data_IF_288629693701
#
_entry.id   IF_288629693701
#
_cell.length_a   1.000
_cell.length_b   1.000
_cell.length_c   1.000
_cell.angle_alpha   90.00
_cell.angle_beta   90.00
_cell.angle_gamma   90.00
#
_symmetry.space_group_name_H-M   'P 1'
#
loop_
_entity.id
_entity.type
_entity.pdbx_description
1 polymer ?
#
# COMPACT_ATOMS: atom_id res chain seq x y z
N UNK A 1 20.69 14.81 33.29
CA UNK A 1 20.39 14.12 33.02
C UNK A 1 19.58 14.26 31.65
N UNK A 2 19.74 13.28 30.74
CA UNK A 2 19.38 13.75 29.00
C UNK A 2 17.77 13.69 28.89
N UNK A 3 18.47 14.58 27.94
CA UNK A 3 16.07 15.34 27.32
C UNK A 3 15.93 13.84 26.34
N UNK A 4 14.41 13.86 26.39
CA UNK A 4 13.75 12.91 25.93
C UNK A 4 13.78 13.27 23.96
N UNK A 5 14.14 14.20 23.66
CA UNK A 5 15.04 14.63 22.25
C UNK A 5 16.24 13.56 21.99
N UNK A 6 17.20 14.29 23.19
CA UNK A 6 18.47 13.52 23.13
C UNK A 6 18.81 11.91 23.12
N UNK A 7 17.66 11.66 23.75
CA UNK A 7 17.48 10.05 24.06
C UNK A 7 17.22 9.62 22.81
N UNK A 8 16.21 10.14 22.12
CA UNK A 8 15.91 9.77 20.35
C UNK A 8 16.82 10.25 19.59
N UNK A 9 17.78 11.11 19.55
CA UNK A 9 18.46 10.82 18.40
C UNK A 9 19.70 9.88 18.63
N UNK A 10 20.26 9.70 19.81
CA UNK A 10 20.93 8.88 20.39
C UNK A 10 20.73 7.86 20.24
N UNK A 11 19.01 7.15 20.33
CA UNK A 11 18.29 6.16 19.46
C UNK A 11 18.74 5.93 18.26
N UNK A 12 18.50 6.93 17.50
CA UNK A 12 18.28 6.62 16.06
C UNK A 12 19.80 6.34 15.26
N UNK A 13 20.58 6.98 15.82
CA UNK A 13 22.31 6.77 15.83
C UNK A 13 22.41 5.67 16.17
N UNK A 14 22.56 5.09 17.49
CA UNK A 14 22.29 3.45 17.58
C UNK A 14 21.80 2.32 16.53
N UNK A 15 20.83 2.71 16.03
CA UNK A 15 19.90 1.98 15.15
C UNK A 15 20.13 2.07 13.86
N UNK A 16 20.75 3.43 13.30
CA UNK A 16 21.02 3.80 11.93
C UNK A 16 21.95 2.45 11.15
N UNK A 17 22.60 1.58 11.76
CA UNK A 17 23.43 0.53 11.53
C UNK A 17 23.59 -0.90 12.11
N UNK A 18 22.18 -1.09 12.51
CA UNK A 18 21.03 -1.96 13.00
C UNK A 18 20.54 -2.86 12.31
N UNK A 19 20.29 -3.83 11.68
CA UNK A 19 19.23 -4.47 10.79
C UNK A 19 18.05 -4.71 12.06
N UNK A 20 17.10 -3.78 12.32
CA UNK A 20 15.70 -3.51 13.24
C UNK A 20 15.02 -4.89 12.49
N UNK A 21 14.53 -5.78 13.67
CA UNK A 21 13.89 -7.24 13.07
C UNK A 21 12.50 -6.80 14.18
N UNK A 22 11.58 -6.42 13.47
CA UNK A 22 10.22 -5.98 13.65
C UNK A 22 9.62 -7.82 13.75
N UNK A 23 9.54 -8.86 14.92
CA UNK A 23 9.08 -9.90 14.52
C UNK A 23 7.34 -9.92 15.42
N UNK A 24 6.70 -10.06 14.71
CA UNK A 24 5.12 -10.50 15.55
C UNK A 24 5.12 -11.71 16.08
N UNK A 25 5.39 -12.15 17.17
CA UNK A 25 5.02 -13.29 17.57
C UNK A 25 3.56 -13.24 18.36
N UNK A 26 2.97 -14.04 18.04
CA UNK A 26 1.76 -14.40 17.86
C UNK A 26 1.80 -15.95 18.60
N UNK A 27 1.88 -16.46 20.29
CA UNK A 27 1.45 -17.36 20.80
C UNK A 27 0.90 -17.71 21.85
N UNK A 28 -0.04 -19.08 21.60
CA UNK A 28 -0.74 -19.76 22.92
C UNK A 28 -0.13 -19.50 23.93
N UNK A 29 -0.69 -19.87 25.02
CA UNK A 29 -0.21 -20.08 26.14
C UNK A 29 0.72 -21.63 26.85
N UNK A 30 0.34 -22.31 25.37
CA UNK A 30 1.82 -23.42 24.75
C UNK A 30 3.03 -22.86 23.95
N UNK A 31 3.01 -22.37 23.69
CA UNK A 31 3.95 -21.38 22.74
C UNK A 31 4.06 -21.97 21.73
N UNK A 32 2.69 -22.25 21.28
CA UNK A 32 3.13 -22.72 19.61
C UNK A 32 2.81 -21.25 18.55
N UNK A 33 3.18 -21.39 17.49
CA UNK A 33 3.41 -20.62 16.73
C UNK A 33 1.76 -20.34 16.21
N UNK A 34 0.73 -19.50 16.35
CA UNK A 34 -0.14 -19.41 15.89
C UNK A 34 -0.87 -19.00 14.31
N UNK A 35 -1.00 -19.66 13.59
CA UNK A 35 -1.55 -18.76 12.05
C UNK A 35 -2.47 -18.50 11.92
N UNK A 36 -2.74 -16.96 11.23
CA UNK A 36 -4.37 -16.86 10.90
C UNK A 36 -4.72 -17.98 10.13
N UNK A 37 -6.26 -17.99 10.69
CA UNK A 37 -7.15 -18.81 9.94
C UNK A 37 -7.71 -18.11 9.05
N UNK A 38 -7.77 -16.84 8.80
CA UNK A 38 -8.32 -16.13 7.56
C UNK A 38 -7.38 -14.90 6.93
N UNK A 39 -7.32 -15.19 5.43
CA UNK A 39 -6.39 -14.08 4.46
C UNK A 39 -6.19 -12.57 5.70
N UNK A 40 -4.71 -11.89 5.29
CA UNK A 40 -4.58 -10.93 6.21
C UNK A 40 -3.72 -9.94 5.62
N UNK A 41 -3.54 -8.67 5.63
CA UNK A 41 -2.51 -7.89 5.44
C UNK A 41 -1.97 -7.06 6.10
N UNK A 42 -0.79 -6.85 6.31
CA UNK A 42 0.10 -5.84 7.29
C UNK A 42 -0.32 -4.31 6.46
N UNK A 43 -0.68 -3.42 6.84
CA UNK A 43 -0.52 -1.57 6.33
C UNK A 43 0.56 -0.82 7.18
N UNK A 44 0.80 0.29 6.98
CA UNK A 44 1.41 1.27 7.65
C UNK A 44 -0.17 2.05 7.68
N UNK A 45 -0.39 2.56 9.41
CA UNK A 45 -1.53 3.48 9.22
C UNK A 45 -1.54 5.33 8.74
N UNK A 46 -0.11 5.46 8.52
CA UNK A 46 0.11 6.22 8.43
C UNK A 46 -0.10 6.21 6.25
N UNK A 47 0.69 5.54 5.80
CA UNK A 47 0.25 5.19 4.62
C UNK A 47 -0.82 5.13 4.09
N UNK A 48 -1.95 4.06 4.74
CA UNK A 48 -3.08 3.49 4.72
C UNK A 48 -4.00 4.82 5.00
N UNK A 49 -4.09 5.77 5.79
CA UNK A 49 -4.84 7.00 6.21
C UNK A 49 -4.71 8.08 4.50
N UNK A 50 -3.11 7.81 4.14
CA UNK A 50 -2.75 8.70 3.04
C UNK A 50 -3.75 8.20 1.98
N UNK A 51 -4.26 7.00 1.82
CA UNK A 51 -4.41 5.70 0.65
C UNK A 51 -6.40 6.58 0.86
N UNK A 52 -6.85 6.97 1.93
CA UNK A 52 -8.06 6.99 2.09
C UNK A 52 -8.53 8.32 1.77
N UNK A 53 -7.17 9.12 1.79
CA UNK A 53 -7.49 10.98 0.91
C UNK A 53 -7.59 10.43 -0.37
N UNK A 54 -7.46 9.47 -1.06
CA UNK A 54 -7.19 10.20 -2.49
C UNK A 54 -8.35 9.81 -3.20
N UNK A 55 -9.66 10.23 -2.56
CA UNK A 55 -11.07 9.82 -3.49
C UNK A 55 -11.19 8.30 -3.30
N UNK A 56 -10.75 7.42 -3.14
CA UNK A 56 -11.06 6.42 -3.58
C UNK A 56 -13.11 6.03 -3.26
N UNK A 57 -13.14 5.67 -5.09
CA UNK A 57 -14.81 5.07 -4.85
C UNK A 57 -15.37 3.73 -4.17
N UNK A 58 -16.21 3.67 -3.98
CA UNK A 58 -16.54 2.32 -3.23
C UNK A 58 -16.31 1.30 -4.38
N UNK A 59 -16.53 1.33 -5.83
CA UNK A 59 -16.13 0.50 -6.65
C UNK A 59 -14.75 -0.20 -6.37
N UNK A 60 -13.85 1.07 -6.63
CA UNK A 60 -12.30 0.72 -6.64
C UNK A 60 -12.12 0.22 -5.58
N UNK A 61 -12.43 0.75 -3.73
CA UNK A 61 -12.12 0.03 -3.01
C UNK A 61 -12.68 -1.23 -2.95
N UNK A 62 -14.00 -1.94 -3.16
CA UNK A 62 -14.62 -3.53 -3.73
C UNK A 62 -13.65 -4.30 -4.27
N UNK A 63 -13.02 -3.85 -5.49
CA UNK A 63 -12.12 -4.10 -6.39
C UNK A 63 -10.88 -4.40 -5.56
N UNK A 64 -10.51 -3.75 -4.97
CA UNK A 64 -9.28 -3.81 -3.80
C UNK A 64 -9.45 -4.85 -2.86
N UNK A 65 -10.56 -4.50 -2.19
CA UNK A 65 -10.70 -5.42 -1.02
C UNK A 65 -10.43 -6.80 -1.18
N UNK A 66 -10.92 -7.35 -2.86
CA UNK A 66 -11.29 -8.35 -3.43
C UNK A 66 -9.11 -8.90 -3.69
N UNK A 67 -8.55 -7.94 -4.51
CA UNK A 67 -7.29 -8.60 -4.67
C UNK A 67 -6.65 -8.92 -3.56
N UNK A 68 -6.59 -7.63 -2.16
CA UNK A 68 -6.09 -8.04 -1.55
C UNK A 68 -6.35 -9.42 -0.34
N UNK A 69 -7.51 -9.74 -0.60
CA UNK A 69 -7.82 -11.10 -0.06
C UNK A 69 -7.32 -12.70 -1.15
N UNK A 70 -7.27 -12.34 -2.03
CA UNK A 70 -6.41 -13.18 -3.16
C UNK A 70 -5.42 -13.03 -3.55
N UNK A 71 -4.27 -12.09 -3.55
CA UNK A 71 -3.13 -11.64 -4.41
C UNK A 71 -2.08 -12.93 -3.37
N UNK A 72 -1.22 -12.87 -4.05
CA UNK A 72 -0.23 -14.15 -3.84
C UNK A 72 0.90 -13.51 -2.83
N UNK A 73 1.68 -14.02 -1.86
CA UNK A 73 2.60 -13.82 -1.36
C UNK A 73 3.63 -13.06 -2.42
N UNK A 74 3.89 -12.01 -1.73
CA UNK A 74 4.90 -10.70 -3.23
C UNK A 74 3.97 -9.26 -3.14
N UNK A 75 3.16 -9.95 -2.60
CA UNK A 75 1.80 -8.78 -3.27
C UNK A 75 1.43 -8.64 -4.57
N UNK A 76 1.97 -9.82 -5.72
CA UNK A 76 1.41 -10.13 -6.90
C UNK A 76 0.22 -10.63 -7.22
N UNK A 77 -0.54 -9.87 -8.34
CA UNK A 77 -1.59 -10.03 -8.92
C UNK A 77 -1.96 -11.00 -9.39
N UNK A 78 -2.48 -12.06 -9.61
CA UNK A 78 -2.62 -12.99 -9.95
C UNK A 78 -4.30 -13.64 -10.69
N UNK A 79 -4.59 -12.41 -11.01
CA UNK A 79 -6.32 -12.57 -10.89
C UNK A 79 -6.15 -11.84 -12.26
N UNK A 80 -7.49 -12.00 -13.77
CA UNK A 80 -7.53 -11.31 -14.39
C UNK A 80 -8.18 -10.37 -13.94
N UNK A 81 -8.62 -9.16 -15.23
CA UNK A 81 -9.76 -8.64 -14.88
C UNK A 81 -11.21 -8.96 -14.99
N UNK A 82 -11.33 -9.97 -16.05
CA UNK A 82 -12.33 -11.09 -16.54
C UNK A 82 -12.70 -11.66 -15.21
N UNK A 83 -11.81 -12.13 -14.78
CA UNK A 83 -12.16 -13.05 -13.46
C UNK A 83 -12.79 -12.02 -12.45
N UNK A 84 -12.57 -10.98 -12.04
CA UNK A 84 -12.92 -9.94 -11.18
C UNK A 84 -14.36 -9.66 -11.57
N UNK A 85 -14.23 -9.31 -12.85
CA UNK A 85 -15.68 -8.85 -13.46
C UNK A 85 -16.89 -9.87 -12.60
N UNK A 86 -17.01 -10.69 -13.45
CA UNK A 86 -17.27 -12.04 -12.91
C UNK A 86 -17.76 -12.19 -11.33
N UNK A 87 -16.76 -12.12 -10.69
CA UNK A 87 -16.77 -12.30 -8.96
C UNK A 87 -17.64 -11.44 -8.57
N UNK A 88 -16.89 -10.17 -8.31
CA UNK A 88 -17.68 -8.64 -8.22
C UNK A 88 -18.74 -8.56 -8.87
N UNK A 89 -19.47 -8.52 -10.03
CA UNK A 89 -20.15 -8.31 -10.98
C UNK A 89 -20.27 -6.92 -11.48
N UNK A 90 -19.50 -6.34 -11.74
CA UNK A 90 -18.34 -5.35 -12.35
C UNK A 90 -18.71 -5.33 -13.99
N UNK A 91 -19.20 -4.29 -14.71
CA UNK A 91 -19.18 -4.12 -16.19
C UNK A 91 -17.71 -3.95 -16.69
N UNK A 92 -16.93 -4.55 -17.38
CA UNK A 92 -15.65 -4.86 -17.94
C UNK A 92 -14.45 -3.28 -18.65
N UNK A 93 -16.07 -2.54 -19.18
CA UNK A 93 -15.62 -0.61 -19.11
C UNK A 93 -15.13 -0.54 -17.33
N UNK A 94 -15.84 -0.34 -16.88
CA UNK A 94 -15.69 -0.02 -15.42
C UNK A 94 -14.79 -0.77 -14.74
N UNK A 95 -14.33 -2.09 -14.71
CA UNK A 95 -13.58 -2.51 -14.27
C UNK A 95 -11.68 -1.88 -14.29
N UNK A 96 -11.63 -1.88 -16.06
CA UNK A 96 -10.71 -1.29 -16.79
C UNK A 96 -10.20 -0.22 -16.30
N UNK A 97 -11.33 1.00 -16.17
CA UNK A 97 -11.49 1.96 -16.10
C UNK A 97 -10.75 2.09 -14.61
N UNK A 98 -11.43 1.85 -13.14
CA UNK A 98 -10.93 1.13 -11.87
C UNK A 98 -9.66 0.99 -11.68
N UNK A 99 -9.16 -0.17 -12.39
CA UNK A 99 -7.74 -0.37 -12.67
C UNK A 99 -6.89 0.46 -13.00
N UNK A 100 -6.96 1.28 -14.47
CA UNK A 100 -6.39 2.89 -14.38
C UNK A 100 -6.27 3.52 -13.61
N UNK A 101 -7.71 3.82 -13.10
CA UNK A 101 -7.52 4.92 -11.58
C UNK A 101 -6.92 4.37 -10.39
N UNK A 102 -7.02 2.91 -9.85
CA UNK A 102 -5.74 2.36 -8.98
C UNK A 102 -4.76 2.42 -9.30
N UNK A 103 -3.86 2.76 -10.62
CA UNK A 103 -2.38 2.80 -11.08
C UNK A 103 -2.21 4.08 -10.78
N UNK A 104 -3.02 5.17 -11.27
CA UNK A 104 -2.71 6.35 -11.27
C UNK A 104 -2.48 6.98 -9.23
N UNK A 105 -2.95 6.34 -8.77
CA UNK A 105 -3.20 6.47 -7.08
C UNK A 105 -2.17 5.64 -6.29
N UNK A 106 -1.30 5.25 -7.29
CA UNK A 106 0.04 4.60 -7.24
C UNK A 106 -0.41 3.17 -6.31
N UNK A 107 -2.03 2.91 -6.28
CA UNK A 107 -1.79 1.48 -5.55
C UNK A 107 -1.70 0.34 -6.05
N UNK A 108 -1.76 0.03 -7.53
CA UNK A 108 -1.46 -1.20 -8.23
C UNK A 108 0.20 -0.53 -9.06
N UNK A 109 1.02 -1.56 -9.03
CA UNK A 109 2.33 -1.11 -9.51
C UNK A 109 2.24 -2.01 -10.85
N UNK A 110 2.86 -1.76 -12.04
CA UNK A 110 3.47 -2.81 -12.74
C UNK A 110 5.11 -2.60 -12.85
N UNK A 111 5.34 -3.70 -13.20
CA UNK A 111 7.00 -4.27 -12.83
C UNK A 111 7.56 -5.36 -14.03
N UNK A 112 8.43 -5.63 -15.08
CA UNK A 112 8.30 -6.33 -15.84
C UNK A 112 7.08 -7.05 -16.28
N UNK A 113 5.97 -6.57 -16.58
CA UNK A 113 4.18 -6.77 -17.02
C UNK A 113 3.70 -7.73 -16.07
N UNK A 114 4.12 -7.54 -15.20
CA UNK A 114 3.49 -8.37 -13.92
C UNK A 114 3.02 -6.86 -13.34
N UNK A 115 1.88 -7.44 -12.37
CA UNK A 115 1.20 -6.33 -11.86
C UNK A 115 0.49 -6.66 -9.93
N UNK A 116 1.27 -5.93 -9.33
CA UNK A 116 1.50 -5.73 -8.08
C UNK A 116 0.72 -5.11 -6.97
N UNK A 117 0.13 -5.04 -5.63
CA UNK A 117 -0.55 -4.49 -4.58
C UNK A 117 0.75 -3.64 -4.38
N UNK A 118 0.79 -1.87 -4.49
CA UNK A 118 1.68 -1.47 -3.57
C UNK A 118 2.35 -1.72 -2.16
N UNK A 119 3.71 -2.39 -2.38
CA UNK A 119 3.96 -2.75 -0.50
C UNK A 119 4.55 -2.04 0.60
N UNK A 120 4.18 -0.29 -0.18
CA UNK A 120 4.27 0.93 0.90
C UNK A 120 3.11 1.16 1.42
N UNK A 121 2.06 0.38 0.87
CA UNK A 121 0.90 0.38 1.45
C UNK A 121 0.53 -1.13 1.99
N UNK A 122 0.46 -2.25 1.57
CA UNK A 122 -0.17 -3.32 1.86
C UNK A 122 0.67 -4.58 2.06
N UNK A 123 1.04 -5.40 2.97
CA UNK A 123 1.88 -6.20 2.62
C UNK A 123 0.95 -7.83 3.04
N UNK A 124 0.71 -8.75 2.20
CA UNK A 124 0.79 -10.58 2.53
C UNK A 124 0.86 -10.35 4.09
N UNK A 125 0.12 -10.88 4.58
CA UNK A 125 0.07 -11.55 5.71
C UNK A 125 0.80 -12.88 5.78
N UNK A 126 1.81 -13.22 6.12
CA UNK A 126 2.26 -14.85 6.10
C UNK A 126 2.30 -15.32 7.21
N UNK A 127 2.09 -17.10 7.25
CA UNK A 127 2.29 -18.09 8.29
C UNK A 127 3.88 -18.17 8.21
N UNK A 128 4.91 -18.16 7.23
CA UNK A 128 6.20 -18.52 7.69
C UNK A 128 6.91 -17.64 6.72
N UNK A 129 8.25 -18.06 6.78
CA UNK A 129 9.14 -16.63 6.10
C UNK A 129 9.20 -16.53 4.83
N UNK A 130 9.43 -15.77 4.29
CA UNK A 130 9.60 -14.87 2.70
C UNK A 130 10.54 -15.85 2.04
N UNK A 131 10.83 -16.90 1.11
CA UNK A 131 11.72 -16.86 0.19
C UNK A 131 12.61 -15.66 -0.33
N UNK A 132 13.27 -16.12 -1.28
CA UNK A 132 14.34 -14.99 -1.95
C UNK A 132 13.20 -13.95 -3.32
N UNK A 133 12.37 -15.15 -3.51
CA UNK A 133 11.42 -14.82 -5.11
C UNK A 133 10.55 -13.67 -4.44
N UNK A 134 9.48 -14.22 -3.36
CA UNK A 134 8.64 -13.49 -2.75
C UNK A 134 9.50 -11.78 -2.07
N UNK A 135 10.29 -11.89 -1.72
CA UNK A 135 10.92 -10.38 -1.36
C UNK A 135 11.53 -9.56 -2.28
N UNK A 136 11.72 -10.35 -3.26
CA UNK A 136 11.91 -9.83 -4.88
C UNK A 136 10.26 -8.91 -5.16
N UNK A 137 9.74 -9.60 -5.12
CA UNK A 137 8.16 -9.66 -5.52
C UNK A 137 8.10 -8.23 -4.62
N UNK A 138 7.93 -8.53 -3.20
CA UNK A 138 7.87 -6.92 -2.28
C UNK A 138 8.66 -5.67 -2.90
N UNK A 139 9.48 -5.92 -3.31
CA UNK A 139 10.93 -4.85 -3.97
C UNK A 139 9.92 -4.76 -5.27
N UNK A 140 9.54 -5.08 -6.00
CA UNK A 140 9.17 -4.45 -6.83
C UNK A 140 7.90 -4.00 -7.03
N UNK A 141 7.22 -4.08 -5.83
CA UNK A 141 5.64 -4.16 -5.75
C UNK A 141 5.76 -2.45 -5.14
N UNK A 142 6.92 -2.10 -4.89
CA UNK A 142 7.40 -0.69 -4.06
C UNK A 142 6.97 0.24 -4.80
N UNK A 143 6.19 1.83 -4.97
CA UNK A 143 6.03 2.63 -5.09
C UNK A 143 5.40 3.79 -4.62
N UNK A 144 6.21 5.27 -4.20
CA UNK A 144 6.50 6.25 -3.36
C UNK A 144 5.44 6.99 -3.75
N UNK A 145 4.80 6.92 -5.22
CA UNK A 145 3.95 8.57 -6.03
C UNK A 145 2.66 7.76 -6.19
N UNK A 146 1.78 8.72 -6.05
CA UNK A 146 0.88 8.79 -6.54
C UNK A 146 0.33 10.36 -7.54
N UNK A 147 -0.65 10.43 -8.28
CA UNK A 147 -1.32 11.31 -8.88
C UNK A 147 -2.61 11.83 -7.70
N UNK A 148 -2.40 13.05 -7.42
CA UNK A 148 -3.15 13.56 -6.29
C UNK A 148 -3.92 14.86 -7.11
N UNK A 149 -5.27 14.88 -7.33
CA UNK A 149 -6.41 16.22 -7.85
C UNK A 149 -5.74 17.67 -6.47
N UNK A 150 -5.91 18.54 -6.70
CA UNK A 150 -5.71 19.25 -5.83
C UNK A 150 -6.68 20.50 -6.39
N UNK A 151 -6.67 21.07 -4.83
CA UNK A 151 -7.90 22.81 -5.12
C UNK A 151 -6.65 23.68 -5.43
N UNK A 152 -6.82 24.40 -6.28
CA UNK A 152 -6.11 25.68 -6.22
C UNK A 152 -6.38 26.73 -4.92
N UNK A 153 -5.25 27.18 -4.69
CA UNK A 153 -5.05 28.08 -3.33
C UNK A 153 -6.33 29.07 -3.25
N UNK A 154 -7.06 29.39 -4.28
CA UNK A 154 -8.05 30.28 -3.97
C UNK A 154 -9.29 29.94 -4.08
N UNK A 155 -9.27 28.17 -3.77
CA UNK A 155 -10.45 27.79 -3.50
C UNK A 155 -11.26 28.59 -2.66
N UNK A 156 -10.57 28.24 -1.42
CA UNK A 156 -11.46 29.05 -0.49
C UNK A 156 -12.54 30.61 -0.54
N UNK A 157 -11.92 31.31 -2.00
CA UNK A 157 -12.08 32.56 -1.92
C UNK A 157 -13.25 32.40 -3.28
N UNK A 158 -13.32 31.00 -3.87
CA UNK A 158 -14.01 31.09 -5.05
C UNK A 158 -16.00 31.30 -4.85
N UNK A 159 -16.51 32.09 -5.76
CA UNK A 159 -17.69 31.72 -5.41
C UNK A 159 -18.34 30.41 -5.58
N UNK A 160 -19.97 30.53 -5.59
CA UNK A 160 -20.05 29.33 -5.44
C UNK A 160 -20.50 28.43 -6.62
N UNK A 161 -20.83 29.24 -7.63
CA UNK A 161 -20.89 29.03 -9.03
C UNK A 161 -19.68 28.56 -9.73
N UNK A 162 -18.19 29.34 -9.75
CA UNK A 162 -17.03 29.07 -9.95
C UNK A 162 -16.43 27.80 -9.33
N UNK A 163 -16.92 27.28 -8.35
CA UNK A 163 -16.06 25.83 -7.67
C UNK A 163 -17.11 24.67 -8.39
N UNK A 164 -18.52 24.60 -9.14
CA UNK A 164 -19.02 24.17 -9.97
C UNK A 164 -18.63 23.60 -10.53
N UNK A 165 -18.12 24.43 -11.89
CA UNK A 165 -16.88 24.20 -12.98
C UNK A 165 -15.57 24.17 -12.75
N UNK A 166 -15.42 24.03 -11.46
CA UNK A 166 -13.61 23.65 -11.44
C UNK A 166 -13.27 22.41 -11.46
N UNK A 167 -12.34 22.50 -12.58
CA UNK A 167 -11.33 21.53 -13.06
C UNK A 167 -10.26 21.41 -12.11
N UNK A 168 -9.64 20.24 -11.30
CA UNK A 168 -9.03 20.04 -10.11
C UNK A 168 -7.16 19.74 -11.13
N UNK A 169 -6.72 20.41 -10.82
CA UNK A 169 -5.03 19.73 -11.72
C UNK A 169 -4.67 18.55 -11.05
N UNK A 170 -4.01 17.82 -11.58
CA UNK A 170 -3.42 16.76 -11.38
C UNK A 170 -1.61 16.80 -10.80
N UNK A 171 -1.12 16.56 -10.05
CA UNK A 171 0.24 16.08 -9.32
C UNK A 171 0.63 14.95 -9.30
N UNK A 172 1.22 14.63 -9.56
CA UNK A 172 2.74 13.58 -9.03
C UNK A 172 3.43 13.64 -7.43
N UNK A 173 2.63 13.10 -6.57
CA UNK A 173 3.43 13.39 -5.47
C UNK A 173 4.05 12.33 -4.99
N UNK A 174 4.88 12.76 -3.90
CA UNK A 174 5.48 11.30 -3.54
C UNK A 174 5.09 11.32 -1.74
N UNK A 175 4.18 10.81 -1.44
CA UNK A 175 3.71 10.14 -0.38
C UNK A 175 3.30 8.73 0.47
N UNK A 176 3.88 7.80 -0.06
CA UNK A 176 4.26 6.36 0.33
C UNK A 176 5.47 6.31 1.14
N UNK A 177 6.04 7.18 2.47
CA UNK A 177 7.26 7.37 2.03
C UNK A 177 7.52 6.31 3.21
N UNK A 178 6.64 5.63 4.08
CA UNK A 178 6.89 4.46 5.27
C UNK A 178 6.91 2.81 4.06
N UNK A 179 7.97 2.15 4.04
CA UNK A 179 8.26 0.79 3.99
C UNK A 179 8.72 0.26 4.61
N UNK A 180 8.31 -1.12 4.01
CA UNK A 180 8.74 -2.63 4.59
C UNK A 180 10.02 -3.21 4.52
N UNK A 181 11.27 -2.62 5.34
CA UNK A 181 12.68 -2.82 5.00
C UNK A 181 12.96 -4.34 4.95
N UNK A 182 13.50 -5.10 3.37
CA UNK A 182 13.84 -5.99 3.42
C UNK A 182 15.38 -5.91 3.10
N UNK A 183 16.07 -6.37 3.87
CA UNK A 183 17.58 -6.52 3.99
C UNK A 183 18.04 -7.45 3.26
N UNK A 184 18.49 -7.62 2.17
CA UNK A 184 19.43 -8.87 1.80
C UNK A 184 20.57 -8.93 2.92
N UNK A 185 20.55 -10.00 3.50
CA UNK A 185 21.84 -10.56 4.58
C UNK A 185 23.36 -10.18 3.36
N UNK A 186 24.15 -9.37 3.84
CA UNK A 186 25.43 -8.85 3.92
C UNK A 186 26.25 -10.35 4.09
N UNK A 187 26.50 -11.06 3.05
CA UNK A 187 27.58 -12.03 3.44
C UNK A 187 28.38 -11.83 4.12
#
# INVERSE_FOLDING_TARGET
>A
SLTTEQKIDIAKRLLQNKEIKSTTVISSEEDKAISFSQPYVFAFTSNFRIFSDLDISKNEFRVLTYILEYMEFGNLINLSQSSLCKALNIASGNMSNIFKKLRQKGILVEHHGHLYINSNIFAKGMSHQLDQKRKEQLSNARNLCAEIEQYPESYSAMSKSERRTLSLETETKEIYTDAFVFSKKKK
#
